data_IF_583426654545
#
_entry.id   IF_583426654545
#
_cell.length_a   1.000
_cell.length_b   1.000
_cell.length_c   1.000
_cell.angle_alpha   90.00
_cell.angle_beta   90.00
_cell.angle_gamma   90.00
#
_symmetry.space_group_name_H-M   'P 1'
#
loop_
_entity.id
_entity.type
_entity.pdbx_description
1 polymer ?
#
# COMPACT_ATOMS: atom_id res chain seq x y z
N UNK A 1 19.23 -13.80 -11.71
CA UNK A 1 17.86 -12.71 -12.13
C UNK A 1 16.39 -13.95 -11.24
N UNK A 2 16.03 -13.55 -10.26
CA UNK A 2 14.91 -14.27 -10.33
C UNK A 2 13.56 -14.39 -11.31
N UNK A 3 13.61 -15.67 -11.60
CA UNK A 3 12.81 -16.28 -12.96
C UNK A 3 11.26 -16.47 -12.24
N UNK A 4 11.44 -16.38 -10.57
CA UNK A 4 10.01 -17.06 -9.68
C UNK A 4 8.97 -16.12 -9.74
N UNK A 5 8.74 -14.83 -9.85
CA UNK A 5 7.96 -13.46 -9.81
C UNK A 5 7.16 -13.47 -11.06
N UNK A 6 7.91 -13.69 -12.23
CA UNK A 6 7.00 -13.86 -13.64
C UNK A 6 6.43 -15.59 -13.76
N UNK A 7 7.10 -15.72 -13.45
CA UNK A 7 6.73 -18.10 -13.18
C UNK A 7 5.33 -17.72 -12.46
N UNK A 8 5.33 -17.04 -11.18
CA UNK A 8 4.09 -17.27 -10.52
C UNK A 8 2.95 -15.71 -10.92
N UNK A 9 3.57 -15.13 -11.79
CA UNK A 9 2.38 -13.61 -12.18
C UNK A 9 1.92 -14.77 -13.75
N UNK A 10 2.03 -15.22 -14.21
CA UNK A 10 1.84 -16.60 -15.24
C UNK A 10 1.17 -17.41 -14.98
N UNK A 11 1.03 -18.15 -13.56
CA UNK A 11 0.74 -19.13 -13.25
C UNK A 11 -0.94 -18.85 -12.43
N UNK A 12 -0.77 -17.36 -12.25
CA UNK A 12 -2.38 -16.32 -11.70
C UNK A 12 -3.40 -16.24 -12.83
N UNK A 13 -2.53 -15.92 -14.21
CA UNK A 13 -3.09 -15.79 -15.56
C UNK A 13 -3.59 -16.95 -15.80
N UNK A 14 -2.97 -18.06 -15.70
CA UNK A 14 -3.22 -19.56 -15.94
C UNK A 14 -4.15 -19.56 -15.34
N UNK A 15 -4.43 -19.81 -14.13
CA UNK A 15 -5.27 -19.89 -13.04
C UNK A 15 -6.95 -18.91 -13.45
N UNK A 16 -6.89 -17.97 -13.71
CA UNK A 16 -7.90 -17.06 -14.21
C UNK A 16 -8.51 -17.78 -15.48
N UNK A 17 -7.93 -18.05 -16.89
CA UNK A 17 -7.90 -18.94 -17.93
C UNK A 17 -8.54 -19.75 -16.98
N UNK A 18 -8.36 -21.50 -16.88
CA UNK A 18 -9.34 -22.39 -16.01
C UNK A 18 -10.40 -22.07 -15.11
N UNK A 19 -10.21 -20.90 -14.59
CA UNK A 19 -11.72 -20.51 -13.87
C UNK A 19 -12.37 -20.21 -14.92
N UNK A 20 -12.65 -19.40 -16.00
CA UNK A 20 -13.67 -19.81 -17.06
C UNK A 20 -14.18 -21.15 -17.39
N UNK A 21 -13.45 -21.99 -17.70
CA UNK A 21 -13.91 -23.38 -17.66
C UNK A 21 -14.44 -24.18 -16.87
N UNK A 22 -13.90 -23.91 -15.33
CA UNK A 22 -14.13 -24.89 -14.33
C UNK A 22 -14.14 -24.24 -13.03
N UNK A 23 -14.91 -22.83 -12.92
CA UNK A 23 -14.53 -21.93 -11.79
C UNK A 23 -14.17 -22.62 -10.78
N UNK A 24 -14.87 -23.72 -10.15
CA UNK A 24 -14.73 -24.43 -8.61
C UNK A 24 -13.17 -24.53 -9.16
N UNK A 25 -12.53 -25.46 -10.20
CA UNK A 25 -11.14 -25.90 -10.11
C UNK A 25 -10.56 -24.65 -9.72
N UNK A 26 -10.28 -23.47 -11.22
CA UNK A 26 -10.37 -22.18 -11.09
C UNK A 26 -9.74 -21.49 -9.66
N UNK A 27 -10.97 -21.47 -9.05
CA UNK A 27 -10.40 -20.63 -7.98
C UNK A 27 -9.74 -21.29 -7.19
N UNK A 28 -10.01 -22.52 -6.22
CA UNK A 28 -8.76 -23.15 -5.71
C UNK A 28 -7.58 -23.17 -6.29
N UNK A 29 -6.87 -23.34 -7.93
CA UNK A 29 -6.04 -23.11 -8.14
C UNK A 29 -5.50 -21.74 -7.71
N UNK A 30 -6.51 -20.49 -7.99
CA UNK A 30 -5.91 -19.31 -8.31
C UNK A 30 -5.27 -19.35 -6.43
N UNK A 31 -6.24 -19.84 -5.66
CA UNK A 31 -5.95 -19.68 -3.99
C UNK A 31 -4.38 -19.91 -4.17
N UNK A 32 -3.99 -21.60 -4.32
CA UNK A 32 -2.86 -21.85 -4.26
C UNK A 32 -1.62 -21.01 -4.54
N UNK A 33 -2.44 -20.13 -5.54
CA UNK A 33 -1.02 -19.06 -6.31
C UNK A 33 -0.84 -17.80 -6.01
N UNK A 34 -1.66 -17.72 -5.19
CA UNK A 34 -1.92 -16.50 -4.50
C UNK A 34 -1.35 -16.63 -3.29
N UNK A 35 -1.19 -17.60 -2.54
CA UNK A 35 -0.43 -18.10 -1.06
C UNK A 35 0.96 -18.23 -1.64
N UNK A 36 1.28 -18.74 -2.73
CA UNK A 36 2.43 -19.16 -3.26
C UNK A 36 3.34 -18.05 -3.52
N UNK A 37 2.71 -16.61 -4.03
CA UNK A 37 2.53 -15.19 -4.47
C UNK A 37 3.51 -14.55 -2.76
N UNK A 38 1.95 -14.64 -2.08
CA UNK A 38 2.31 -14.24 -0.77
C UNK A 38 3.49 -14.72 -0.09
N UNK A 39 3.81 -15.59 0.13
CA UNK A 39 5.18 -16.35 0.86
C UNK A 39 6.34 -16.11 -0.16
N UNK A 40 6.67 -15.90 -1.20
CA UNK A 40 7.45 -15.80 -2.04
C UNK A 40 7.58 -13.83 -2.29
N UNK A 41 6.59 -13.07 -1.72
CA UNK A 41 6.68 -11.30 -1.58
C UNK A 41 7.28 -11.51 -0.36
N UNK A 42 6.67 -12.14 0.80
CA UNK A 42 7.30 -11.86 2.24
C UNK A 42 8.47 -12.43 2.58
N UNK A 43 9.42 -13.32 1.54
CA UNK A 43 10.87 -13.51 1.43
C UNK A 43 11.93 -13.16 0.66
N UNK A 44 10.55 -13.01 -0.51
CA UNK A 44 12.04 -11.65 -1.19
C UNK A 44 11.53 -10.22 -1.86
N UNK A 45 10.52 -9.81 -1.02
CA UNK A 45 10.61 -8.29 -1.52
C UNK A 45 11.51 -7.78 -0.43
N UNK A 46 12.17 -6.26 -0.65
CA UNK A 46 12.33 -4.62 0.09
C UNK A 46 11.97 -4.99 1.30
N UNK A 47 10.48 -5.18 1.64
CA UNK A 47 9.88 -4.73 3.30
C UNK A 47 10.51 -5.30 4.00
N UNK A 48 11.17 -6.17 4.32
CA UNK A 48 11.82 -6.72 5.73
C UNK A 48 13.07 -5.90 5.29
N UNK A 49 13.48 -5.45 4.08
CA UNK A 49 14.58 -4.63 4.34
C UNK A 49 14.01 -2.83 5.36
N UNK A 50 13.05 -2.54 4.72
CA UNK A 50 12.39 -1.48 5.16
C UNK A 50 12.17 -1.72 6.70
N UNK A 51 11.97 -2.15 7.32
CA UNK A 51 11.16 -2.58 8.68
C UNK A 51 12.82 -2.37 9.51
N UNK A 52 14.03 -2.78 9.38
CA UNK A 52 14.90 -2.59 9.90
C UNK A 52 15.40 -0.96 9.67
N UNK A 53 14.87 -0.28 8.64
CA UNK A 53 15.44 1.05 8.34
C UNK A 53 15.14 2.50 9.75
N UNK A 54 13.53 2.05 10.21
CA UNK A 54 13.19 2.78 10.89
C UNK A 54 11.90 4.01 10.05
N UNK A 55 10.95 4.90 11.07
CA UNK A 55 10.87 5.61 10.15
C UNK A 55 9.67 5.38 8.86
N UNK A 56 9.40 6.33 7.94
CA UNK A 56 8.64 6.04 6.45
C UNK A 56 9.04 4.66 5.69
N UNK A 57 10.44 4.23 6.15
CA UNK A 57 10.77 2.58 5.22
C UNK A 57 10.43 1.73 5.44
N UNK A 58 10.33 1.73 7.02
CA UNK A 58 9.23 0.76 8.28
C UNK A 58 7.92 0.89 7.84
N UNK A 59 7.42 2.28 8.20
CA UNK A 59 6.03 2.31 7.76
C UNK A 59 5.29 1.45 6.78
N UNK A 60 5.98 1.49 5.53
CA UNK A 60 6.04 1.30 4.39
C UNK A 60 5.84 -0.44 4.24
N UNK A 61 7.29 -1.07 4.68
CA UNK A 61 7.58 -2.07 4.97
C UNK A 61 6.82 -2.92 5.66
N UNK A 62 6.30 -2.58 6.59
CA UNK A 62 4.90 -3.02 7.53
C UNK A 62 3.87 -3.15 6.77
N UNK A 63 3.37 -2.17 5.98
CA UNK A 63 2.03 -2.36 5.24
C UNK A 63 2.12 -3.29 4.42
N UNK A 64 3.45 -3.51 3.84
CA UNK A 64 3.80 -4.50 2.65
C UNK A 64 3.44 -5.94 2.92
N UNK A 65 4.08 -5.91 4.35
CA UNK A 65 4.48 -7.39 4.83
C UNK A 65 2.62 -8.07 5.66
N UNK A 66 1.83 -7.14 6.22
CA UNK A 66 0.43 -7.55 6.59
C UNK A 66 -0.44 -7.34 5.34
N UNK A 67 0.01 -6.91 4.58
CA UNK A 67 -0.88 -6.89 2.58
C UNK A 67 -0.51 -7.93 2.63
N UNK A 68 0.77 -8.88 2.26
CA UNK A 68 1.62 -10.07 2.19
C UNK A 68 0.28 -11.20 2.68
N UNK A 69 0.09 -10.94 4.01
CA UNK A 69 -0.75 -12.07 4.80
C UNK A 69 -2.16 -12.06 4.51
N UNK A 70 -2.69 -10.26 4.26
CA UNK A 70 -4.35 -10.57 4.04
C UNK A 70 -4.33 -11.62 2.37
N UNK A 71 -3.39 -11.25 1.46
CA UNK A 71 -2.93 -12.09 0.07
C UNK A 71 -3.12 -13.36 0.01
N UNK A 72 -2.00 -13.79 1.17
CA UNK A 72 -2.53 -15.26 1.77
C UNK A 72 -3.76 -15.57 2.36
N UNK A 73 -4.65 -15.41 2.96
CA UNK A 73 -5.56 -15.49 3.73
C UNK A 73 -6.75 -15.94 3.17
N UNK A 74 -6.74 -14.54 1.64
CA UNK A 74 -7.98 -14.39 0.45
C UNK A 74 -7.21 -16.02 -0.05
N UNK A 75 -6.17 -15.65 -0.54
CA UNK A 75 -5.61 -17.08 -1.07
C UNK A 75 -6.34 -18.74 -0.38
N UNK A 76 -6.11 -18.80 0.97
CA UNK A 76 -6.25 -19.99 1.58
C UNK A 76 -7.73 -20.04 1.79
N UNK A 77 -8.88 -18.81 1.67
CA UNK A 77 -10.17 -19.17 1.57
C UNK A 77 -10.25 -19.49 0.37
N UNK A 78 -9.96 -19.52 -0.75
CA UNK A 78 -9.99 -19.82 -2.16
C UNK A 78 -9.88 -21.15 -2.47
N UNK A 79 -8.78 -21.53 -1.75
CA UNK A 79 -7.96 -22.85 -1.89
C UNK A 79 -9.08 -24.03 -1.16
N UNK A 80 -9.66 -23.80 0.11
CA UNK A 80 -10.59 -24.42 0.55
C UNK A 80 -11.98 -24.40 -0.02
N UNK A 81 -12.62 -23.58 -0.32
CA UNK A 81 -14.26 -22.94 -0.93
C UNK A 81 -14.87 -23.30 -2.21
N UNK A 82 -13.54 -23.01 -3.12
CA UNK A 82 -13.19 -22.96 -4.37
C UNK A 82 -13.91 -21.56 -4.67
N UNK A 83 -15.07 -21.42 -5.83
CA UNK A 83 -15.53 -20.41 -5.98
C UNK A 83 -16.43 -19.91 -5.03
N UNK A 84 -16.88 -18.83 -4.59
CA UNK A 84 -17.20 -18.05 -3.77
C UNK A 84 -18.56 -17.13 -4.31
N UNK A 85 -19.66 -16.70 -4.37
CA UNK A 85 -20.21 -15.68 -5.04
C UNK A 85 -21.27 -15.20 -3.92
N UNK A 86 -21.23 -15.50 -2.81
CA UNK A 86 -21.89 -14.55 -1.44
C UNK A 86 -21.65 -15.30 -0.28
N UNK A 87 -22.14 -14.80 0.71
CA UNK A 87 -21.94 -15.22 2.04
C UNK A 87 -20.42 -14.67 2.52
N UNK A 88 -20.20 -15.14 3.88
CA UNK A 88 -18.95 -14.61 4.77
C UNK A 88 -17.75 -14.85 3.97
N UNK A 89 -17.65 -16.02 4.08
CA UNK A 89 -16.36 -16.60 2.77
C UNK A 89 -16.16 -15.39 1.80
N UNK A 90 -17.34 -14.90 1.14
CA UNK A 90 -17.25 -14.34 -0.31
C UNK A 90 -16.63 -12.92 0.90
N UNK A 91 -17.51 -12.07 1.31
CA UNK A 91 -17.31 -10.99 2.01
C UNK A 91 -15.48 -10.82 2.64
N UNK A 92 -14.97 -11.89 3.04
CA UNK A 92 -13.88 -12.05 4.31
C UNK A 92 -12.75 -11.87 2.62
N UNK A 93 -12.87 -12.51 1.90
CA UNK A 93 -12.15 -12.70 0.75
C UNK A 93 -12.01 -11.47 -0.07
N UNK A 94 -13.07 -10.91 -0.51
CA UNK A 94 -12.97 -9.49 -1.02
C UNK A 94 -12.50 -8.58 -0.02
N UNK A 95 -12.78 -8.50 1.41
CA UNK A 95 -12.28 -7.38 1.96
C UNK A 95 -10.37 -7.76 2.13
N UNK A 96 -10.22 -9.06 2.45
CA UNK A 96 -8.68 -9.48 2.07
C UNK A 96 -7.67 -8.71 1.27
N UNK A 97 -8.61 -8.82 -0.09
CA UNK A 97 -7.85 -8.74 -1.51
C UNK A 97 -7.79 -7.13 -1.66
N UNK A 98 -8.78 -6.38 -1.13
CA UNK A 98 -8.94 -4.60 -1.69
C UNK A 98 -9.41 -4.08 -0.14
N UNK A 99 -9.57 -4.40 0.93
CA UNK A 99 -8.62 -3.30 1.74
C UNK A 99 -7.53 -3.85 2.28
N UNK A 100 -7.19 -5.03 2.39
CA UNK A 100 -6.07 -5.50 3.38
C UNK A 100 -4.94 -5.60 2.00
N UNK A 101 -5.01 -5.84 1.34
CA UNK A 101 -3.71 -6.01 0.32
C UNK A 101 -3.94 -4.77 -0.75
N UNK A 102 -4.55 -4.52 -1.25
CA UNK A 102 -4.75 -3.60 -2.47
C UNK A 102 -5.11 -2.29 -1.46
N UNK A 103 -5.67 -1.42 -0.46
CA UNK A 103 -5.42 -0.41 0.26
C UNK A 103 -4.33 -0.05 1.33
N UNK A 104 -4.06 -1.24 1.57
CA UNK A 104 -2.75 -1.21 2.60
C UNK A 104 -1.74 -1.09 1.58
N UNK A 105 -1.26 -1.28 0.30
CA UNK A 105 -0.50 -0.91 -0.17
C UNK A 105 -0.20 0.42 -0.77
N UNK A 106 -1.65 1.04 -0.95
CA UNK A 106 -1.75 2.33 -1.30
C UNK A 106 -1.72 3.12 -0.31
N UNK A 107 -1.90 3.18 0.96
CA UNK A 107 -1.96 3.83 2.09
C UNK A 107 -0.12 3.60 2.26
N UNK A 108 0.38 2.45 2.57
CA UNK A 108 1.69 2.05 2.18
C UNK A 108 2.78 3.29 1.66
N UNK A 109 2.13 3.53 0.25
CA UNK A 109 3.20 4.21 -0.53
C UNK A 109 2.13 5.62 -1.00
N UNK A 110 0.77 6.13 0.16
CA UNK A 110 0.53 6.95 -0.09
C UNK A 110 1.79 8.58 0.10
N UNK A 111 2.43 8.13 1.31
CA UNK A 111 3.34 9.34 1.57
C UNK A 111 4.78 9.79 0.41
N UNK A 112 5.08 8.89 -0.62
CA UNK A 112 5.70 8.56 -2.01
C UNK A 112 5.17 9.36 -2.57
N UNK A 113 3.52 8.76 -2.97
CA UNK A 113 2.57 8.92 -4.40
C UNK A 113 2.17 10.19 -4.08
N UNK A 114 1.66 10.45 -3.00
CA UNK A 114 0.29 11.64 -3.24
C UNK A 114 1.15 13.06 -3.40
N UNK A 115 3.14 13.50 -3.25
CA UNK A 115 3.47 14.58 -2.84
C UNK A 115 3.46 14.65 -4.61
N UNK A 116 4.14 13.30 -5.15
CA UNK A 116 4.40 13.43 -6.76
C UNK A 116 3.51 13.41 -7.47
N UNK A 117 1.68 13.27 -7.42
CA UNK A 117 0.84 13.24 -8.40
C UNK A 117 0.29 14.45 -7.85
N UNK A 118 0.11 15.36 -6.60
CA UNK A 118 -0.64 16.43 -6.44
C UNK A 118 0.32 17.63 -6.63
N UNK A 119 1.63 16.98 -6.57
CA UNK A 119 2.97 18.64 -7.39
C UNK A 119 2.77 19.68 -6.03
N UNK A 120 2.80 18.73 -4.76
CA UNK A 120 2.88 19.55 -3.44
C UNK A 120 4.30 18.93 -2.95
N UNK A 121 4.47 19.45 -1.40
CA UNK A 121 5.23 19.10 -0.47
C UNK A 121 5.04 18.57 0.57
N UNK A 122 4.56 17.10 0.54
CA UNK A 122 4.19 16.27 2.00
C UNK A 122 5.37 15.55 2.52
N UNK A 123 5.92 16.03 4.06
CA UNK A 123 7.08 15.70 4.98
C UNK A 123 6.30 14.50 5.17
N UNK A 124 7.44 13.20 5.09
CA UNK A 124 6.87 12.29 6.32
C UNK A 124 6.24 12.67 7.78
N UNK A 125 5.23 12.10 8.07
CA UNK A 125 5.09 12.30 9.89
C UNK A 125 4.68 11.03 9.76
N UNK A 126 4.92 10.92 11.66
CA UNK A 126 3.99 9.18 12.39
C UNK A 126 2.56 9.06 12.17
N UNK A 127 1.85 10.69 11.73
CA UNK A 127 0.54 10.70 11.99
C UNK A 127 0.13 9.39 11.00
N UNK A 128 0.94 8.87 9.98
CA UNK A 128 0.18 8.45 8.67
C UNK A 128 0.11 6.66 9.56
N UNK A 129 0.72 6.81 10.74
CA UNK A 129 0.51 5.65 11.54
C UNK A 129 -1.15 5.33 11.86
N UNK A 130 -1.69 6.26 11.98
CA UNK A 130 -2.96 6.65 12.56
C UNK A 130 -4.07 6.06 11.53
N UNK A 131 -4.13 6.22 10.12
CA UNK A 131 -5.44 5.35 9.49
C UNK A 131 -4.56 4.47 9.14
N UNK A 132 -3.51 3.69 8.86
CA UNK A 132 -3.26 2.50 8.69
C UNK A 132 -3.29 1.89 9.83
N UNK A 133 -3.47 1.68 11.47
CA UNK A 133 -3.96 1.04 12.54
C UNK A 133 -5.16 1.19 12.73
N UNK A 134 -6.25 2.11 11.88
CA UNK A 134 -7.44 2.55 12.04
C UNK A 134 -8.04 1.32 10.94
N UNK A 135 -7.46 1.22 9.35
CA UNK A 135 -7.68 0.37 8.38
C UNK A 135 -7.88 -1.07 8.67
N UNK A 136 -6.01 -1.45 9.33
CA UNK A 136 -5.73 -3.02 9.85
C UNK A 136 -7.01 -3.74 10.69
N UNK A 137 -6.97 -2.57 11.92
CA UNK A 137 -8.18 -2.70 13.14
C UNK A 137 -9.79 -3.20 12.64
N UNK A 138 -9.53 -2.58 11.44
CA UNK A 138 -11.35 -2.53 11.15
C UNK A 138 -11.58 -4.25 10.56
N UNK A 139 -10.73 -4.22 9.86
CA UNK A 139 -10.63 -5.75 8.36
C UNK A 139 -10.66 -6.92 10.24
N UNK A 140 -9.67 -6.53 11.39
CA UNK A 140 -9.26 -7.60 11.89
C UNK A 140 -10.57 -7.60 12.66
N UNK A 141 -11.04 -6.97 12.96
CA UNK A 141 -12.98 -6.57 13.96
C UNK A 141 -14.27 -7.06 13.15
N UNK A 142 -13.58 -6.78 11.54
CA UNK A 142 -15.03 -7.00 10.66
C UNK A 142 -14.67 -8.61 9.96
N UNK A 143 -13.17 -9.04 9.68
CA UNK A 143 -13.67 -10.56 9.14
C UNK A 143 -13.06 -11.63 10.51
N UNK A 144 -12.03 -11.07 11.53
CA UNK A 144 -11.36 -11.75 12.27
C UNK A 144 -13.30 -12.10 13.65
N UNK A 145 -13.97 -10.98 13.79
CA UNK A 145 -15.01 -10.94 14.89
C UNK A 145 -16.88 -11.11 14.01
N UNK A 146 -16.88 -10.33 13.11
CA UNK A 146 -17.77 -10.52 11.71
C UNK A 146 -18.22 -11.51 11.67
N UNK A 147 -16.68 -11.89 10.01
CA UNK A 147 -17.29 -13.24 9.47
C UNK A 147 -17.33 -14.26 9.86
N UNK A 148 -15.75 -14.45 10.92
CA UNK A 148 -15.33 -15.58 11.31
C UNK A 148 -16.21 -15.80 12.72
N UNK A 149 -17.54 -15.26 13.52
CA UNK A 149 -18.36 -15.70 14.76
C UNK A 149 -19.51 -15.26 14.14
N UNK A 150 -19.82 -14.71 12.98
CA UNK A 150 -21.27 -14.46 12.47
C UNK A 150 -21.80 -13.49 13.62
N UNK A 151 -21.17 -12.37 13.67
CA UNK A 151 -21.54 -11.17 14.32
C UNK A 151 -21.67 -9.96 13.21
N UNK A 152 -23.16 -9.47 12.74
CA UNK A 152 -23.38 -8.52 11.70
C UNK A 152 -22.89 -7.14 12.60
N UNK A 153 -23.07 -6.76 13.94
CA UNK A 153 -22.44 -5.60 14.41
C UNK A 153 -21.34 -5.49 14.18
N UNK A 154 -20.26 -6.28 14.21
CA UNK A 154 -18.79 -6.52 14.33
C UNK A 154 -18.60 -6.24 12.31
N UNK A 155 -19.14 -6.84 11.82
CA UNK A 155 -19.39 -5.90 10.22
C UNK A 155 -19.45 -5.09 10.19
N UNK A 156 -21.06 -4.46 10.44
CA UNK A 156 -21.28 -2.68 10.28
C UNK A 156 -19.99 -2.11 11.31
N UNK A 157 -19.40 -1.84 12.03
CA UNK A 157 -18.89 -1.20 12.87
C UNK A 157 -17.30 -1.17 12.16
N UNK A 158 -16.53 -2.69 11.61
CA UNK A 158 -15.62 -2.59 10.72
C UNK A 158 -15.91 -1.74 9.41
N UNK A 159 -16.66 -1.56 9.18
CA UNK A 159 -17.34 -0.75 7.94
C UNK A 159 -16.62 0.72 8.56
N UNK A 160 -17.92 1.16 9.46
CA UNK A 160 -17.63 2.56 9.56
C UNK A 160 -16.34 2.78 10.14
N UNK A 161 -15.41 1.86 11.26
CA UNK A 161 -14.01 2.40 11.07
C UNK A 161 -13.12 2.39 9.83
N UNK A 162 -13.24 1.52 9.13
CA UNK A 162 -12.72 1.73 7.61
C UNK A 162 -13.18 2.96 6.86
N UNK A 163 -14.46 3.80 6.91
CA UNK A 163 -14.40 4.68 6.24
C UNK A 163 -13.88 6.06 6.94
N UNK A 164 -13.87 5.66 8.53
CA UNK A 164 -12.78 6.76 9.23
C UNK A 164 -11.45 6.81 9.02
N UNK A 165 -11.12 5.64 9.08
CA UNK A 165 -9.54 5.61 8.03
C UNK A 165 -9.37 5.71 7.25
N UNK A 166 -10.26 6.30 6.09
CA UNK A 166 -9.51 6.47 4.66
C UNK A 166 -10.03 8.59 5.11
N UNK A 167 -11.00 8.86 5.83
CA UNK A 167 -11.42 10.14 6.22
C UNK A 167 -10.22 10.55 6.85
N UNK A 168 -9.82 10.00 8.07
CA UNK A 168 -8.30 9.98 8.33
C UNK A 168 -7.16 10.61 7.53
N UNK A 169 -6.83 9.68 6.61
CA UNK A 169 -5.02 9.83 5.87
C UNK A 169 -5.96 11.33 5.12
N UNK A 170 -6.88 11.20 4.36
CA UNK A 170 -7.54 12.51 3.81
C UNK A 170 -7.18 13.55 4.58
N UNK A 171 -7.42 13.97 5.88
CA UNK A 171 -7.21 14.67 7.09
C UNK A 171 -5.76 15.06 7.11
N UNK A 172 -5.33 14.17 7.06
CA UNK A 172 -3.62 13.61 7.50
C UNK A 172 -2.90 14.35 6.83
N UNK A 173 -3.23 14.17 5.03
CA UNK A 173 -2.87 14.84 3.91
C UNK A 173 -2.97 15.92 3.67
N UNK A 174 -4.09 16.52 3.92
CA UNK A 174 -4.41 17.86 3.79
C UNK A 174 -3.87 18.71 5.39
N UNK A 175 -3.72 18.40 6.36
CA UNK A 175 -2.96 19.28 7.41
C UNK A 175 -1.48 19.26 6.79
N UNK A 176 -1.16 18.44 6.26
CA UNK A 176 0.58 18.21 6.28
C UNK A 176 0.79 18.45 5.12
N UNK A 177 -0.03 19.05 4.23
CA UNK A 177 0.72 19.43 2.48
C UNK A 177 1.34 20.92 3.01
N UNK A 178 1.99 20.85 2.15
CA UNK A 178 2.71 22.97 1.87
C UNK A 178 2.64 23.00 0.49
N UNK A 179 2.08 24.08 0.02
CA UNK A 179 1.86 24.35 -1.28
C UNK A 179 3.53 24.63 -1.98
N UNK A 180 3.97 24.03 -2.87
CA UNK A 180 5.42 24.41 -3.65
C UNK A 180 5.20 26.29 -4.36
N UNK A 181 6.11 26.90 -3.15
CA UNK A 181 6.13 28.49 -3.46
C UNK A 181 7.11 28.15 -4.64
N UNK A 182 6.92 28.82 -5.54
CA UNK A 182 7.35 28.81 -7.15
C UNK A 182 8.68 29.61 -6.98
N UNK A 183 9.62 28.85 -7.54
CA UNK A 183 10.83 29.48 -7.26
C UNK A 183 10.77 31.02 -7.99
N UNK A 184 11.33 32.23 -6.78
CA UNK A 184 11.75 32.94 -7.25
C UNK A 184 12.80 33.26 -8.33
N UNK A 185 11.60 33.89 -9.41
CA UNK A 185 12.07 34.01 -11.12
C UNK A 185 13.12 35.00 -10.82
N UNK A 186 13.22 35.90 -9.73
CA UNK A 186 13.75 37.31 -10.03
C UNK A 186 15.59 37.48 -10.19
N UNK A 187 15.48 37.91 -11.19
CA UNK A 187 16.83 38.07 -11.80
C UNK A 187 17.84 37.90 -10.59
N UNK A 188 18.81 37.37 -10.40
CA UNK A 188 19.92 37.32 -9.32
C UNK A 188 20.80 38.93 -9.63
N UNK A 189 20.57 39.60 -8.64
CA UNK A 189 21.39 41.58 -9.12
C UNK A 189 22.94 41.18 -9.47
N UNK A 190 23.06 41.58 -10.46
CA UNK A 190 24.21 40.88 -10.94
C UNK A 190 25.83 41.46 -10.09
N UNK A 191 26.16 41.25 -9.75
CA UNK A 191 27.61 41.33 -9.14
C UNK A 191 28.10 42.68 -9.56
N UNK A 192 28.48 43.55 -8.61
CA UNK A 192 28.87 44.74 -8.98
C UNK A 192 30.75 44.04 -9.74
N UNK A 193 30.97 44.11 -11.04
CA UNK A 193 32.49 44.03 -11.60
C UNK A 193 33.53 44.84 -10.70
N UNK A 194 33.72 44.04 -9.62
CA UNK A 194 35.07 44.47 -9.17
C UNK A 194 36.11 45.00 -10.22
N UNK A 195 36.36 46.18 -10.40
CA UNK A 195 37.48 46.79 -11.12
C UNK A 195 38.42 46.46 -10.38
N UNK A 196 39.97 45.36 -11.16
CA UNK A 196 40.76 45.12 -10.98
C UNK A 196 41.59 46.64 -10.69
N UNK A 197 42.04 47.17 -10.07
CA UNK A 197 43.01 48.52 -10.14
C UNK A 197 44.51 48.28 -10.78
N UNK A 198 44.44 48.98 -11.86
CA UNK A 198 45.38 49.05 -12.47
C UNK A 198 46.40 48.97 -11.97
N UNK A 199 47.70 48.30 -11.96
CA UNK A 199 48.93 48.14 -11.37
C UNK A 199 50.08 49.33 -12.63
N UNK A 200 50.19 50.40 -11.71
CA UNK A 200 51.17 51.37 -11.92
C UNK A 200 52.45 50.64 -12.03
N UNK A 201 52.92 50.28 -13.32
CA UNK A 201 54.69 49.89 -13.79
C UNK A 201 55.19 50.92 -13.27
N UNK A 202 55.99 51.47 -12.59
CA UNK A 202 56.89 52.39 -12.76
C UNK A 202 57.95 51.66 -12.62
N UNK A 203 58.85 52.32 -13.68
CA UNK A 203 60.52 52.22 -14.64
C UNK A 203 61.29 52.26 -13.40
#
# INVERSE_FOLDING_TARGET
>A
RNRALPALCLTVVAALFVSVASPQIGYRLLGLVLIALAVWLCRNDVAGGGLKRGGQAAYIGLLLMIGYLWLGLAGLIWTVNGLLTTGRAYDAVVHSVFLGFTMGMILGHAPIILPAVLRVRLNWTTWFWLPAFLLEASLLVRIGIGDALDRPTAVQAGGVVNVLSLLTLVAVVATHVRSRSRPDTRPKPATPHTTLPLRRDHG
#
